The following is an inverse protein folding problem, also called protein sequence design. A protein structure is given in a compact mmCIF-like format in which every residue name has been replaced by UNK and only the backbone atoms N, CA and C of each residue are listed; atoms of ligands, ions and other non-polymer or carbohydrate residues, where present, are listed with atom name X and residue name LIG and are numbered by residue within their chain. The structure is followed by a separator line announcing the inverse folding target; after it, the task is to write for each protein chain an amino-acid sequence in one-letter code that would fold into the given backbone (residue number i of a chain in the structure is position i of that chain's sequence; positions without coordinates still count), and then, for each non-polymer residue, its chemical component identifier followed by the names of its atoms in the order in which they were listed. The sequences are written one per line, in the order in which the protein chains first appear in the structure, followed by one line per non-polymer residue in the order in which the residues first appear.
data_IF_726227067764
#
_entry.id   IF_726227067764
#
_cell.length_a   1.000
_cell.length_b   1.000
_cell.length_c   1.000
_cell.angle_alpha   90.00
_cell.angle_beta   90.00
_cell.angle_gamma   90.00
#
_symmetry.space_group_name_H-M   'P 1'
#
loop_
_entity.id
_entity.type
_entity.pdbx_description
1 polymer ?
#
# COMPACT_ATOMS: atom_id res chain seq x y z
N UNK A 1 16.00 -56.79 31.10
CA UNK A 1 15.85 -56.24 29.54
C UNK A 1 14.59 -55.36 29.40
N UNK A 2 13.35 -55.68 29.42
CA UNK A 2 12.04 -54.71 28.92
C UNK A 2 11.68 -54.09 29.89
N UNK A 3 11.86 -53.61 31.26
CA UNK A 3 11.86 -52.93 32.56
C UNK A 3 12.97 -51.95 32.41
N UNK A 4 14.31 -52.13 32.04
CA UNK A 4 15.49 -51.85 31.73
C UNK A 4 15.33 -50.32 30.56
N UNK A 5 14.47 -50.94 29.65
CA UNK A 5 14.11 -49.96 27.92
C UNK A 5 12.86 -48.72 28.69
N UNK A 6 11.92 -49.29 29.14
CA UNK A 6 11.00 -48.38 29.73
C UNK A 6 11.45 -47.31 30.75
N UNK A 7 12.36 -47.79 31.34
CA UNK A 7 12.82 -46.66 32.48
C UNK A 7 14.08 -45.89 31.61
N UNK A 8 14.83 -45.98 30.55
CA UNK A 8 15.61 -45.63 29.80
C UNK A 8 14.72 -44.09 29.24
N UNK A 9 13.68 -44.89 28.56
CA UNK A 9 12.86 -43.57 27.85
C UNK A 9 11.98 -42.62 28.46
N UNK A 10 11.66 -42.93 29.82
CA UNK A 10 11.32 -42.30 31.05
C UNK A 10 11.87 -41.21 31.04
N UNK A 11 13.57 -41.27 31.20
CA UNK A 11 14.15 -40.69 31.66
C UNK A 11 14.56 -39.35 30.34
N UNK A 12 14.64 -40.12 29.24
CA UNK A 12 15.01 -39.50 28.11
C UNK A 12 13.76 -38.46 27.68
N UNK A 13 12.61 -38.79 28.58
CA UNK A 13 11.26 -37.69 27.94
C UNK A 13 11.19 -36.87 28.77
N UNK A 14 11.80 -37.25 30.32
CA UNK A 14 12.20 -36.15 31.18
C UNK A 14 13.10 -34.86 31.07
N UNK A 15 13.98 -35.86 30.37
CA UNK A 15 15.15 -34.33 30.40
C UNK A 15 15.01 -33.55 28.80
N UNK A 16 14.65 -34.24 28.17
CA UNK A 16 13.74 -33.53 26.97
C UNK A 16 13.06 -32.67 27.18
N UNK A 17 11.90 -32.55 27.86
CA UNK A 17 10.99 -31.88 28.69
C UNK A 17 11.27 -31.18 29.20
N UNK A 18 12.53 -31.26 30.71
CA UNK A 18 12.84 -29.90 31.19
C UNK A 18 14.50 -29.17 30.20
N UNK A 19 14.91 -29.71 29.28
CA UNK A 19 15.55 -28.92 28.21
C UNK A 19 14.67 -27.61 27.58
N UNK A 20 13.53 -28.36 26.72
CA UNK A 20 12.25 -27.66 26.01
C UNK A 20 11.86 -26.36 27.31
N UNK A 21 11.80 -27.14 28.54
CA UNK A 21 11.18 -25.76 29.51
C UNK A 21 11.92 -24.79 29.43
N UNK A 22 13.90 -24.97 29.43
CA UNK A 22 14.58 -24.23 29.78
C UNK A 22 15.21 -23.28 28.30
N UNK A 23 14.79 -24.13 27.22
CA UNK A 23 14.89 -22.93 26.34
C UNK A 23 13.70 -21.99 25.97
N UNK A 24 12.50 -23.02 25.81
CA UNK A 24 11.65 -21.90 26.51
C UNK A 24 11.51 -20.24 27.24
N UNK A 25 12.18 -20.49 28.85
CA UNK A 25 12.37 -19.62 29.70
C UNK A 25 13.35 -18.64 29.16
N UNK A 26 14.85 -19.09 28.30
CA UNK A 26 15.37 -18.27 27.87
C UNK A 26 14.99 -17.72 26.42
N UNK A 27 13.82 -18.09 25.95
CA UNK A 27 13.02 -17.28 24.55
C UNK A 27 12.79 -16.15 25.33
N UNK A 28 11.93 -16.33 26.48
CA UNK A 28 10.39 -15.60 27.12
C UNK A 28 11.50 -14.44 27.67
N UNK A 29 12.56 -14.28 28.61
CA UNK A 29 13.78 -13.47 28.81
C UNK A 29 13.97 -12.60 28.15
N UNK A 30 14.75 -13.28 26.57
CA UNK A 30 15.19 -12.49 25.55
C UNK A 30 14.05 -11.65 24.85
N UNK A 31 12.75 -12.07 24.44
CA UNK A 31 11.97 -11.43 24.01
C UNK A 31 11.24 -10.29 25.30
N UNK A 32 11.12 -10.36 26.44
CA UNK A 32 11.21 -9.34 26.92
C UNK A 32 11.86 -8.05 27.12
N UNK A 33 12.98 -8.46 26.99
CA UNK A 33 14.92 -8.03 27.19
C UNK A 33 14.34 -6.30 26.16
N UNK A 34 14.23 -7.43 24.98
CA UNK A 34 14.24 -6.35 23.27
C UNK A 34 12.31 -5.69 23.39
N UNK A 35 11.17 -6.13 24.46
CA UNK A 35 9.97 -5.55 24.31
C UNK A 35 10.29 -4.33 24.75
N UNK A 36 10.90 -4.59 26.05
CA UNK A 36 11.50 -3.35 27.51
C UNK A 36 12.33 -2.23 26.05
N UNK A 37 13.20 -2.96 25.71
CA UNK A 37 14.75 -2.13 25.31
C UNK A 37 13.41 -0.85 24.44
N UNK A 38 12.35 -1.60 23.13
CA UNK A 38 11.63 -1.02 22.57
C UNK A 38 10.83 0.21 23.37
N UNK A 39 9.98 -0.06 24.11
CA UNK A 39 9.26 0.01 25.09
C UNK A 39 9.30 1.26 26.22
N UNK A 40 10.57 1.30 26.60
CA UNK A 40 11.02 1.60 27.81
C UNK A 40 11.38 3.10 27.63
N UNK A 41 11.99 3.80 26.39
CA UNK A 41 12.47 4.81 25.94
C UNK A 41 10.80 5.69 25.25
N UNK A 42 10.67 7.10 25.67
CA UNK A 42 9.82 7.94 25.18
C UNK A 42 9.69 8.22 24.07
N UNK A 43 11.04 8.60 23.42
CA UNK A 43 11.39 8.63 22.35
C UNK A 43 10.79 7.60 21.27
N UNK A 44 11.34 6.59 21.67
CA UNK A 44 11.07 5.25 20.61
C UNK A 44 9.74 5.08 20.41
N UNK A 45 8.92 5.03 21.92
CA UNK A 45 7.64 5.46 21.68
C UNK A 45 6.74 6.50 20.93
N UNK A 46 7.22 7.98 20.78
CA UNK A 46 6.75 8.42 20.29
C UNK A 46 7.19 8.26 18.25
N UNK A 47 8.34 7.86 18.64
CA UNK A 47 8.74 7.09 17.07
C UNK A 47 7.88 6.28 16.52
N UNK A 48 7.19 5.06 17.55
CA UNK A 48 6.12 4.20 17.31
C UNK A 48 4.70 4.31 16.23
N UNK A 49 4.21 5.79 17.41
CA UNK A 49 2.82 5.61 17.65
C UNK A 49 2.47 7.10 16.33
N UNK A 50 3.34 7.90 16.69
CA UNK A 50 3.48 9.62 16.13
C UNK A 50 3.89 9.72 14.53
N UNK A 51 4.37 9.01 13.69
CA UNK A 51 4.67 8.48 12.20
C UNK A 51 3.76 7.27 11.99
N UNK A 52 3.11 6.41 12.25
CA UNK A 52 1.46 5.47 11.95
C UNK A 52 0.46 7.01 11.72
N UNK A 53 0.09 7.20 12.97
CA UNK A 53 -0.78 8.70 12.90
C UNK A 53 -1.06 9.42 11.88
N UNK A 54 0.23 9.91 11.52
CA UNK A 54 0.38 10.98 10.58
C UNK A 54 0.03 10.29 9.41
N UNK A 55 0.97 9.30 8.82
CA UNK A 55 1.32 8.92 7.66
C UNK A 55 -0.51 8.69 7.55
N UNK A 56 -0.98 7.93 8.08
CA UNK A 56 -2.30 7.25 8.02
C UNK A 56 -3.54 8.59 7.55
N UNK A 57 -3.10 9.68 8.38
CA UNK A 57 -3.60 10.54 8.09
C UNK A 57 -3.02 11.10 6.87
N UNK A 58 -2.10 11.93 6.80
CA UNK A 58 -1.87 12.10 5.70
C UNK A 58 -2.06 11.34 4.00
N UNK A 59 -2.29 10.05 3.98
CA UNK A 59 -2.10 9.31 2.86
C UNK A 59 -3.69 9.42 2.62
N UNK A 60 -4.57 9.45 3.58
CA UNK A 60 -5.92 9.29 3.51
C UNK A 60 -6.56 10.90 2.94
N UNK A 61 -6.08 11.85 3.08
CA UNK A 61 -6.73 13.03 2.69
C UNK A 61 -5.65 13.44 1.84
N UNK A 62 -4.41 13.28 1.65
CA UNK A 62 -3.30 13.83 0.12
C UNK A 62 -3.76 12.76 -0.60
N UNK A 63 -3.08 11.63 -0.51
CA UNK A 63 -2.96 10.47 -1.36
C UNK A 63 -4.41 10.22 -2.34
N UNK A 64 -5.36 11.60 -1.93
CA UNK A 64 -6.24 10.95 -3.24
C UNK A 64 -6.43 11.33 -4.74
N UNK A 65 -6.92 10.64 -5.53
CA UNK A 65 -6.67 10.73 -6.58
C UNK A 65 -7.85 11.43 -7.50
N UNK A 66 -9.24 11.70 -6.40
CA UNK A 66 -10.54 11.95 -6.44
C UNK A 66 -10.29 13.47 -6.61
N UNK A 67 -10.69 14.00 -7.94
CA UNK A 67 -10.64 15.25 -8.27
C UNK A 67 -12.11 16.11 -8.10
N UNK A 68 -11.97 16.55 -6.44
CA UNK A 68 -12.98 17.28 -5.97
C UNK A 68 -13.57 18.91 -6.89
N UNK A 69 -12.66 19.14 -7.80
CA UNK A 69 -12.46 20.45 -8.70
C UNK A 69 -12.08 20.42 -9.72
N UNK A 70 -12.33 20.35 -10.81
CA UNK A 70 -11.66 20.33 -12.53
C UNK A 70 -11.94 22.01 -12.79
N UNK A 71 -10.89 22.76 -12.83
CA UNK A 71 -10.87 24.00 -13.19
C UNK A 71 -10.94 23.72 -14.72
N UNK A 72 -11.69 23.93 -15.64
CA UNK A 72 -11.97 24.16 -16.98
C UNK A 72 -11.53 25.53 -17.59
N UNK A 73 -11.37 25.24 -19.21
CA UNK A 73 -11.71 26.49 -19.65
C UNK A 73 -12.40 26.01 -20.87
N UNK A 74 -13.48 26.85 -21.96
CA UNK A 74 -14.55 26.50 -22.57
C UNK A 74 -13.90 27.86 -23.80
N UNK A 75 -13.86 26.84 -24.66
CA UNK A 75 -13.95 27.53 -26.35
C UNK A 75 -15.30 27.45 -26.89
N UNK A 76 -16.06 28.08 -27.03
CA UNK A 76 -17.41 27.42 -27.74
C UNK A 76 -17.54 28.41 -29.59
N UNK A 77 -17.14 28.17 -30.32
CA UNK A 77 -17.22 28.49 -31.22
C UNK A 77 -18.66 28.70 -32.36
N UNK A 78 -19.57 27.32 -31.65
CA UNK A 78 -20.89 27.24 -32.55
C UNK A 78 -21.86 28.67 -31.72
N UNK A 79 -22.04 28.85 -30.79
CA UNK A 79 -22.46 30.13 -29.88
C UNK A 79 -24.14 29.28 -30.30
N UNK A 80 -24.56 28.26 -30.35
CA UNK A 80 -25.64 27.60 -30.61
C UNK A 80 -26.46 26.55 -28.89
N UNK A 81 -27.80 26.50 -29.02
CA UNK A 81 -28.62 26.59 -28.11
C UNK A 81 -28.09 25.33 -27.44
N UNK A 82 -27.67 24.20 -28.32
CA UNK A 82 -27.42 22.75 -27.99
C UNK A 82 -25.83 23.23 -26.91
N UNK A 83 -24.72 23.65 -27.45
CA UNK A 83 -23.48 24.08 -27.00
C UNK A 83 -23.41 24.75 -25.65
N UNK A 84 -24.61 25.83 -25.46
CA UNK A 84 -25.17 26.56 -24.15
C UNK A 84 -25.77 25.50 -23.22
N UNK A 85 -26.99 24.38 -23.06
CA UNK A 85 -27.26 23.46 -22.39
C UNK A 85 -26.30 22.71 -21.69
N UNK A 86 -25.22 22.35 -23.07
CA UNK A 86 -24.00 21.29 -22.75
C UNK A 86 -23.13 22.27 -21.85
N UNK A 87 -22.59 23.19 -22.03
CA UNK A 87 -22.10 23.75 -20.76
C UNK A 87 -22.36 24.28 -19.32
N UNK A 88 -23.86 24.28 -19.50
CA UNK A 88 -24.84 24.60 -18.24
C UNK A 88 -24.87 23.46 -17.28
N UNK A 89 -24.53 22.53 -18.04
CA UNK A 89 -24.61 21.34 -17.20
C UNK A 89 -23.20 20.68 -16.70
N UNK A 90 -22.34 21.04 -17.56
CA UNK A 90 -20.63 21.21 -17.04
C UNK A 90 -20.69 22.26 -15.76
N UNK A 91 -20.79 23.41 -15.63
CA UNK A 91 -20.83 24.45 -14.57
C UNK A 91 -22.12 23.69 -13.49
N UNK A 92 -22.98 23.12 -13.76
CA UNK A 92 -24.04 22.67 -12.75
C UNK A 92 -23.41 21.39 -12.09
N UNK A 93 -22.85 20.65 -12.43
CA UNK A 93 -22.24 19.70 -12.18
C UNK A 93 -21.80 19.58 -10.86
N UNK A 94 -21.29 20.96 -10.18
CA UNK A 94 -20.36 20.59 -8.56
C UNK A 94 -19.06 19.99 -9.37
N UNK A 95 -19.06 19.28 -10.19
CA UNK A 95 -17.07 18.92 -10.64
C UNK A 95 -16.46 19.73 -10.91
N UNK A 96 -16.79 20.33 -12.45
CA UNK A 96 -16.67 21.13 -13.19
C UNK A 96 -16.62 22.72 -12.77
N UNK A 97 -15.58 23.34 -12.69
CA UNK A 97 -15.37 24.97 -12.13
C UNK A 97 -14.84 25.66 -13.49
N UNK A 98 -15.46 26.77 -14.03
CA UNK A 98 -15.30 27.67 -15.37
C UNK A 98 -14.50 28.63 -15.11
N UNK A 99 -13.18 28.56 -15.49
CA UNK A 99 -12.12 29.23 -14.90
C UNK A 99 -11.77 30.41 -16.22
N UNK A 100 -12.29 30.24 -17.45
CA UNK A 100 -12.09 31.30 -18.79
C UNK A 100 -12.95 30.75 -19.89
N UNK A 101 -13.59 31.67 -20.53
CA UNK A 101 -14.09 31.41 -21.74
C UNK A 101 -13.11 32.07 -23.09
N UNK A 102 -12.79 31.75 -23.77
CA UNK A 102 -12.11 31.52 -25.20
C UNK A 102 -12.50 32.17 -25.95
N UNK A 103 -12.24 33.11 -26.95
CA UNK A 103 -12.75 33.36 -27.97
C UNK A 103 -11.63 33.00 -28.90
N UNK A 104 -10.56 32.66 -29.33
CA UNK A 104 -9.69 32.33 -30.28
C UNK A 104 -9.00 31.16 -29.76
N UNK A 105 -8.37 30.37 -30.74
CA UNK A 105 -7.51 29.21 -30.75
C UNK A 105 -6.32 29.09 -30.03
N UNK A 106 -5.61 30.92 -30.43
CA UNK A 106 -4.22 30.64 -29.83
C UNK A 106 -3.91 30.83 -28.11
N UNK A 107 -5.54 31.20 -27.52
CA UNK A 107 -5.50 31.56 -25.82
C UNK A 107 -5.39 30.27 -25.27
N UNK A 108 -5.66 29.03 -26.03
CA UNK A 108 -5.29 27.69 -25.40
C UNK A 108 -3.83 27.69 -24.78
N UNK A 109 -3.18 27.53 -25.81
CA UNK A 109 -2.09 27.37 -25.20
C UNK A 109 -1.29 28.59 -24.01
N UNK A 110 -2.03 29.26 -23.78
CA UNK A 110 -1.51 30.24 -23.07
C UNK A 110 -2.13 30.01 -21.59
N UNK A 111 -3.30 29.69 -21.91
CA UNK A 111 -4.50 29.03 -20.42
C UNK A 111 -3.54 27.79 -20.43
N UNK A 112 -3.29 26.86 -20.97
CA UNK A 112 -2.42 25.39 -20.49
C UNK A 112 -1.01 25.91 -20.12
N UNK A 113 -0.22 26.93 -20.44
CA UNK A 113 1.21 26.74 -20.24
C UNK A 113 0.73 27.63 -18.82
N UNK A 114 -0.16 28.38 -18.37
CA UNK A 114 -0.26 29.44 -17.04
C UNK A 114 -0.73 28.58 -15.87
N UNK A 115 -1.19 27.26 -16.23
CA UNK A 115 -2.11 26.43 -15.40
C UNK A 115 -3.07 26.84 -15.09
N UNK A 116 -4.01 27.50 -15.92
CA UNK A 116 -5.11 28.47 -15.62
C UNK A 116 -6.13 26.81 -15.80
N UNK A 117 -6.70 26.31 -16.28
CA UNK A 117 -7.11 25.33 -16.60
C UNK A 117 -6.23 24.15 -16.90
N UNK A 118 -6.81 22.22 -15.94
CA UNK A 118 -6.86 21.16 -16.13
C UNK A 118 -6.69 20.88 -17.80
N UNK A 119 -8.39 21.11 -17.99
CA UNK A 119 -8.80 20.99 -19.85
C UNK A 119 -9.28 22.23 -20.45
N UNK A 120 -9.56 21.89 -21.33
CA UNK A 120 -10.35 23.01 -22.37
C UNK A 120 -10.96 22.06 -22.87
N UNK A 121 -12.41 22.78 -23.10
CA UNK A 121 -13.43 21.95 -24.26
C UNK A 121 -13.61 23.11 -25.20
N UNK A 122 -13.04 22.59 -26.58
CA UNK A 122 -13.39 23.36 -27.91
C UNK A 122 -14.48 22.77 -28.38
N UNK A 123 -15.41 23.11 -28.89
CA UNK A 123 -16.88 23.26 -29.69
C UNK A 123 -16.75 23.81 -31.25
N UNK A 124 -16.87 23.23 -31.72
CA UNK A 124 -16.55 23.80 -33.38
C UNK A 124 -17.80 24.44 -33.91
N UNK A 125 -17.49 25.16 -35.00
CA UNK A 125 -18.57 26.31 -35.24
C UNK A 125 -20.10 25.41 -35.89
N UNK A 126 -19.60 24.37 -36.28
CA UNK A 126 -20.42 23.59 -37.19
C UNK A 126 -20.99 22.31 -36.10
N UNK A 127 -21.17 22.20 -34.87
CA UNK A 127 -21.24 21.72 -34.00
C UNK A 127 -22.72 21.41 -33.84
N UNK A 128 -23.88 22.60 -33.89
CA UNK A 128 -24.98 22.50 -34.11
C UNK A 128 -25.97 21.98 -35.44
N UNK A 129 -24.81 22.33 -36.40
CA UNK A 129 -25.48 22.01 -37.68
C UNK A 129 -25.52 20.56 -38.01
N UNK A 130 -24.19 19.81 -37.63
CA UNK A 130 -24.25 18.37 -37.21
C UNK A 130 -24.99 17.73 -37.04
N UNK A 131 -25.66 18.28 -35.54
CA UNK A 131 -26.35 17.81 -34.42
C UNK A 131 -27.74 18.08 -35.35
N UNK A 132 -28.38 18.76 -35.79
CA UNK A 132 -29.65 19.08 -36.57
C UNK A 132 -29.75 18.08 -37.95
N UNK A 133 -28.49 17.56 -38.26
CA UNK A 133 -28.32 17.18 -39.40
C UNK A 133 -28.21 15.31 -38.69
N UNK A 134 -28.61 14.53 -37.68
CA UNK A 134 -28.51 13.58 -37.13
C UNK A 134 -27.03 13.21 -37.05
N UNK A 135 -25.98 13.87 -37.37
CA UNK A 135 -24.76 13.57 -37.65
C UNK A 135 -23.43 13.77 -36.24
N UNK A 136 -22.70 12.99 -36.07
CA UNK A 136 -21.54 12.80 -35.00
C UNK A 136 -21.12 14.30 -35.09
N UNK A 137 -21.21 15.17 -34.06
CA UNK A 137 -20.40 16.33 -33.98
C UNK A 137 -19.44 16.12 -32.63
N UNK A 138 -18.19 16.09 -33.33
CA UNK A 138 -17.21 15.76 -32.23
C UNK A 138 -16.68 17.23 -31.56
N UNK A 139 -16.59 17.00 -30.34
CA UNK A 139 -16.42 18.10 -29.32
C UNK A 139 -14.37 17.73 -28.81
N UNK A 140 -13.86 18.78 -29.56
CA UNK A 140 -12.61 18.19 -28.82
C UNK A 140 -12.09 18.42 -27.49
N UNK A 141 -11.61 18.01 -26.98
CA UNK A 141 -11.07 18.02 -25.40
C UNK A 141 -9.27 18.21 -25.33
N UNK A 142 -8.96 18.61 -24.82
CA UNK A 142 -7.34 19.06 -24.98
C UNK A 142 -6.83 19.37 -23.18
N UNK A 143 -6.63 18.42 -22.69
CA UNK A 143 -5.92 18.07 -21.37
C UNK A 143 -4.62 18.59 -20.77
N UNK A 144 -4.36 18.81 -20.13
CA UNK A 144 -2.92 19.21 -19.36
C UNK A 144 -2.07 17.82 -18.62
N UNK A 145 -1.37 17.66 -19.75
CA UNK A 145 -0.37 16.44 -19.50
C UNK A 145 0.66 16.22 -18.62
N UNK A 146 0.96 17.24 -17.48
CA UNK A 146 1.77 17.33 -17.39
C UNK A 146 1.37 16.65 -15.33
N UNK A 147 -0.13 16.64 -15.26
CA UNK A 147 -0.77 15.91 -14.15
C UNK A 147 -1.35 15.07 -14.80
N UNK A 148 -1.26 13.51 -15.31
CA UNK A 148 -1.50 12.89 -16.16
C UNK A 148 -2.79 12.29 -15.30
N UNK A 149 -2.42 11.46 -13.89
CA UNK A 149 -3.58 11.10 -13.05
C UNK A 149 -5.18 11.81 -12.81
N UNK A 150 -4.90 13.04 -12.27
CA UNK A 150 -5.98 14.26 -12.83
C UNK A 150 -6.61 14.24 -13.96
N UNK A 151 -5.95 14.38 -14.98
CA UNK A 151 -6.49 14.26 -16.51
C UNK A 151 -7.50 13.38 -16.57
N UNK A 152 -6.94 11.89 -16.41
CA UNK A 152 -7.29 11.06 -17.05
C UNK A 152 -8.90 10.49 -16.14
N UNK A 153 -9.12 11.20 -14.53
CA UNK A 153 -9.86 11.51 -14.16
C UNK A 153 -11.15 12.56 -14.17
N UNK A 154 -10.94 13.25 -14.83
CA UNK A 154 -11.17 14.47 -15.42
C UNK A 154 -11.87 14.64 -16.87
N UNK A 155 -11.54 13.54 -17.56
CA UNK A 155 -11.46 13.10 -18.79
C UNK A 155 -13.06 11.67 -18.41
N UNK A 156 -12.90 11.12 -18.17
CA UNK A 156 -14.06 10.34 -17.58
C UNK A 156 -15.22 10.63 -17.15
N UNK A 157 -15.03 12.00 -16.05
CA UNK A 157 -16.23 12.43 -15.74
C UNK A 157 -16.94 13.45 -16.85
N UNK A 158 -16.21 14.05 -17.38
CA UNK A 158 -16.32 14.78 -18.76
C UNK A 158 -17.39 13.71 -19.76
N UNK A 159 -16.70 12.23 -20.08
CA UNK A 159 -17.26 11.50 -20.71
C UNK A 159 -18.71 10.94 -20.13
N UNK A 160 -18.91 10.77 -19.00
CA UNK A 160 -19.95 10.30 -18.01
C UNK A 160 -21.18 11.74 -18.42
N UNK A 161 -20.69 12.61 -18.16
CA UNK A 161 -21.62 13.82 -18.11
C UNK A 161 -22.04 14.16 -20.10
N UNK A 162 -21.26 14.10 -21.16
CA UNK A 162 -21.92 14.02 -22.10
C UNK A 162 -22.48 13.18 -22.48
N UNK A 163 -22.24 11.59 -22.23
CA UNK A 163 -23.03 10.33 -22.07
C UNK A 163 -24.82 10.71 -21.32
N UNK A 164 -24.55 11.22 -20.75
CA UNK A 164 -26.04 11.54 -19.71
C UNK A 164 -26.40 13.25 -20.53
N UNK A 165 -26.07 13.64 -21.20
CA UNK A 165 -26.37 14.71 -22.23
C UNK A 165 -27.13 14.30 -23.08
N UNK A 166 -26.11 13.23 -24.09
CA UNK A 166 -26.94 12.70 -25.39
C UNK A 166 -27.90 11.65 -25.16
N UNK A 167 -28.04 11.04 -23.37
CA UNK A 167 -29.18 10.49 -23.83
C UNK A 167 -30.32 11.19 -22.95
N UNK A 168 -30.56 12.17 -23.08
CA UNK A 168 -31.57 13.51 -22.57
C UNK A 168 -31.72 13.72 -23.58
N UNK A 169 -31.22 14.38 -24.36
CA UNK A 169 -31.11 15.61 -25.61
C UNK A 169 -31.56 14.40 -26.78
N UNK A 170 -31.28 13.74 -27.11
CA UNK A 170 -31.19 13.03 -28.54
C UNK A 170 -32.28 11.88 -28.26
N UNK A 171 -32.67 11.13 -27.36
CA UNK A 171 -33.15 9.92 -27.17
C UNK A 171 -32.67 8.83 -27.37
N UNK A 172 -30.99 8.94 -28.11
CA UNK A 172 -30.64 7.94 -28.88
C UNK A 172 -30.06 7.14 -27.47
N UNK A 173 -30.85 6.20 -27.54
CA UNK A 173 -30.23 4.59 -27.09
C UNK A 173 -29.71 4.47 -27.89
N UNK A 174 -28.71 4.44 -27.33
CA UNK A 174 -27.25 3.41 -27.76
C UNK A 174 -28.19 2.40 -28.07
N UNK A 175 -27.90 1.51 -29.43
CA UNK A 175 -28.34 0.33 -29.37
C UNK A 175 -27.22 -1.15 -28.49
N UNK A 176 -26.66 -0.39 -27.33
CA UNK A 176 -26.20 -0.92 -26.43
C UNK A 176 -26.20 -0.27 -25.03
N UNK A 177 -26.81 0.30 -24.19
CA UNK A 177 -26.76 0.61 -22.81
C UNK A 177 -25.42 -0.04 -22.07
N UNK A 178 -24.38 0.93 -21.89
CA UNK A 178 -23.48 0.35 -20.90
C UNK A 178 -23.97 1.16 -19.39
N UNK A 179 -24.52 0.10 -18.74
CA UNK A 179 -24.50 -0.17 -17.18
C UNK A 179 -23.85 -0.33 -16.49
N UNK A 180 -22.21 0.47 -16.31
CA UNK A 180 -21.57 0.32 -15.12
C UNK A 180 -21.47 0.52 -14.19
N UNK A 181 -21.75 -0.65 -13.30
CA UNK A 181 -21.52 -1.16 -12.09
C UNK A 181 -20.38 -1.41 -11.36
N UNK A 182 -20.10 -0.72 -10.67
CA UNK A 182 -18.75 -1.08 -9.89
C UNK A 182 -19.30 -1.63 -8.67
N UNK A 183 -18.35 -2.65 -8.15
CA UNK A 183 -17.82 -3.52 -7.40
C UNK A 183 -17.17 -3.00 -6.24
N UNK A 184 -17.02 -3.04 -4.97
CA UNK A 184 -16.71 -3.08 -4.02
C UNK A 184 -16.39 -1.86 -3.68
N UNK A 185 -16.35 -0.81 -4.54
CA UNK A 185 -16.15 1.08 -4.78
C UNK A 185 -17.23 1.53 -5.38
N UNK A 186 -18.59 1.18 -4.32
CA UNK A 186 -19.80 2.03 -5.68
C UNK A 186 -19.72 3.66 -5.69
N UNK A 187 -18.74 4.61 -5.34
CA UNK A 187 -18.97 5.72 -5.58
C UNK A 187 -17.45 6.20 -6.20
N UNK A 188 -16.79 4.75 -6.25
CA UNK A 188 -15.40 5.18 -7.47
C UNK A 188 -14.17 6.06 -6.19
N UNK A 189 -14.21 6.17 -5.11
CA UNK A 189 -13.32 6.90 -4.24
C UNK A 189 -11.96 6.23 -4.47
N UNK A 190 -11.07 7.34 -4.83
CA UNK A 190 -9.50 6.23 -4.60
C UNK A 190 -9.02 5.71 -3.20
N UNK A 191 -9.52 6.52 -2.01
CA UNK A 191 -9.82 6.32 -0.64
C UNK A 191 -9.63 4.74 -0.30
N UNK A 192 -10.69 4.36 -1.03
CA UNK A 192 -11.27 2.75 -0.41
C UNK A 192 -10.35 1.79 -1.33
N UNK A 193 -9.81 2.23 -2.05
CA UNK A 193 -8.54 1.36 -2.89
C UNK A 193 -7.12 1.77 -2.16
N UNK A 194 -6.61 2.82 -1.67
CA UNK A 194 -5.46 3.20 -1.09
C UNK A 194 -5.29 2.89 0.24
N UNK A 195 -6.52 2.79 0.90
CA UNK A 195 -6.25 3.13 2.64
C UNK A 195 -6.40 1.51 3.22
N UNK A 196 -6.64 0.47 2.76
CA UNK A 196 -6.36 -0.72 2.53
C UNK A 196 -4.98 -1.03 2.65
N UNK A 197 -4.39 -0.42 1.70
CA UNK A 197 -3.27 -1.38 1.27
C UNK A 197 -2.19 -1.09 2.01
N UNK A 198 -2.51 0.52 2.93
CA UNK A 198 -1.66 1.42 3.49
C UNK A 198 -1.42 0.46 5.10
N UNK A 199 -2.43 -0.28 5.08
CA UNK A 199 -2.12 -1.50 6.33
C UNK A 199 -0.82 -2.09 6.09
N UNK A 200 -0.73 -2.70 5.04
CA UNK A 200 0.47 -3.57 4.69
C UNK A 200 1.77 -2.38 4.67
N UNK A 201 1.30 -1.63 3.72
CA UNK A 201 2.81 -0.89 3.59
C UNK A 201 3.74 -0.08 4.35
N UNK A 202 2.76 0.67 5.51
CA UNK A 202 3.09 1.06 7.01
C UNK A 202 3.56 0.27 7.97
N UNK A 203 2.63 -0.94 8.30
CA UNK A 203 3.17 -2.37 8.95
C UNK A 203 4.31 -2.68 8.50
N UNK A 204 4.90 -2.85 7.16
CA UNK A 204 5.92 -3.16 6.34
C UNK A 204 7.70 -2.06 6.99
N UNK A 205 7.20 -0.84 6.74
CA UNK A 205 8.06 0.01 7.30
C UNK A 205 8.48 0.02 8.70
N UNK A 206 7.31 0.15 9.03
CA UNK A 206 7.93 -0.06 10.73
C UNK A 206 8.83 -1.32 11.53
N UNK A 207 7.92 -2.42 10.84
CA UNK A 207 8.62 -3.91 11.14
C UNK A 207 10.00 -4.10 10.36
N UNK A 208 10.39 -3.86 9.13
CA UNK A 208 11.79 -3.61 8.78
C UNK A 208 12.73 -2.47 9.27
N UNK A 209 12.28 -1.48 9.69
CA UNK A 209 13.54 -0.33 10.34
C UNK A 209 13.59 -0.93 11.78
N UNK A 210 12.72 -1.20 12.28
CA UNK A 210 12.84 -2.01 14.02
C UNK A 210 13.51 -3.18 13.80
N UNK A 211 13.47 -3.92 12.83
CA UNK A 211 14.08 -5.07 12.66
C UNK A 211 15.91 -5.32 11.63
N UNK A 212 15.77 -3.98 11.21
CA UNK A 212 17.17 -3.59 11.34
C UNK A 212 18.07 -3.10 11.62
N UNK A 213 17.08 -2.47 12.90
CA UNK A 213 18.12 -1.74 13.59
C UNK A 213 18.24 -2.32 14.90
N UNK A 214 17.71 -3.99 15.09
CA UNK A 214 18.02 -4.54 16.40
C UNK A 214 19.24 -5.10 16.43
N UNK A 215 19.99 -5.66 15.88
CA UNK A 215 21.41 -5.99 15.79
C UNK A 215 22.89 -5.05 15.57
N UNK A 216 22.05 -4.15 14.58
CA UNK A 216 23.14 -3.15 14.60
C UNK A 216 22.93 -1.77 15.42
N UNK A 217 22.18 -1.73 16.40
CA UNK A 217 21.85 -0.97 18.21
C UNK A 217 23.00 -1.54 18.98
N UNK A 218 22.93 -2.88 19.19
CA UNK A 218 23.94 -3.69 19.87
C UNK A 218 25.20 -4.01 20.12
N UNK A 219 25.56 -3.40 18.13
CA UNK A 219 26.95 -3.38 17.69
C UNK A 219 27.72 -1.75 18.34
N UNK A 220 26.86 -1.28 17.85
CA UNK A 220 27.17 0.45 18.15
C UNK A 220 27.24 0.82 19.69
N UNK A 221 26.67 0.00 20.58
CA UNK A 221 26.70 0.30 22.03
C UNK A 221 27.67 -0.71 22.58
N UNK A 222 28.37 -1.83 21.89
CA UNK A 222 29.72 -2.84 22.11
C UNK A 222 28.55 -3.88 23.45
N UNK A 223 27.43 -4.19 23.14
CA UNK A 223 26.90 -5.39 24.05
C UNK A 223 26.49 -6.44 22.75
N UNK A 224 26.76 -6.81 21.77
CA UNK A 224 27.02 -7.73 21.19
C UNK A 224 27.38 -8.98 21.40
N UNK A 225 28.78 -8.44 21.54
CA UNK A 225 29.60 -9.51 22.12
C UNK A 225 29.34 -9.96 23.04
N UNK A 226 28.60 -9.36 24.39
CA UNK A 226 28.57 -9.90 25.26
C UNK A 226 27.54 -11.17 25.19
N UNK A 227 26.75 -10.79 24.12
CA UNK A 227 25.06 -11.75 23.94
C UNK A 227 25.78 -12.82 23.37
N UNK A 228 27.32 -13.30 22.57
CA UNK A 228 27.53 -14.33 22.10
C UNK A 228 27.99 -15.19 23.41
N UNK A 229 28.78 -14.57 23.96
CA UNK A 229 29.00 -15.20 25.21
C UNK A 229 27.78 -16.26 26.29
N UNK A 230 26.63 -15.41 26.15
CA UNK A 230 25.53 -16.25 26.27
C UNK A 230 25.08 -17.48 26.77
N UNK A 231 24.35 -18.38 27.33
CA UNK A 231 23.98 -19.90 26.63
C UNK A 231 22.73 -19.61 26.28
N UNK A 232 22.83 -18.85 25.47
CA UNK A 232 21.50 -18.74 23.97
C UNK A 232 21.97 -19.44 22.82
N UNK A 233 21.10 -20.46 21.46
CA UNK A 233 21.31 -20.56 20.55
C UNK A 233 21.03 -19.38 20.07
N UNK A 234 22.24 -19.55 18.57
CA UNK A 234 21.74 -18.43 17.48
C UNK A 234 20.23 -18.63 17.08
N UNK A 235 19.58 -19.17 17.10
CA UNK A 235 17.96 -19.70 16.81
C UNK A 235 16.96 -19.08 18.15
N UNK A 236 17.46 -18.78 19.29
CA UNK A 236 16.82 -18.32 20.69
C UNK A 236 16.95 -16.57 19.95
N UNK A 237 18.48 -16.28 19.64
CA UNK A 237 18.57 -14.89 19.14
C UNK A 237 17.81 -14.46 18.38
N UNK A 238 17.47 -15.10 17.10
CA UNK A 238 16.82 -14.59 15.95
C UNK A 238 15.33 -14.54 16.10
N UNK A 239 15.18 -15.70 16.79
CA UNK A 239 13.25 -15.72 17.16
C UNK A 239 13.48 -14.43 17.91
N UNK A 240 14.24 -14.27 19.38
CA UNK A 240 13.77 -13.34 19.94
C UNK A 240 13.84 -11.66 20.02
N UNK A 241 14.91 -11.54 18.54
CA UNK A 241 15.12 -10.55 18.11
C UNK A 241 14.09 -10.35 16.67
N UNK A 242 12.97 -11.50 16.32
CA UNK A 242 12.15 -11.06 15.55
C UNK A 242 10.77 -10.66 15.96
N UNK A 243 10.45 -11.84 16.91
CA UNK A 243 9.09 -11.76 17.73
C UNK A 243 8.69 -10.07 17.81
N UNK A 244 9.72 -9.12 18.15
CA UNK A 244 9.06 -7.64 18.60
C UNK A 244 8.61 -7.14 17.74
N UNK A 245 9.19 -6.66 16.49
CA UNK A 245 9.01 -6.44 15.21
C UNK A 245 8.02 -6.79 14.49
N UNK A 246 7.72 -7.82 14.65
CA UNK A 246 6.48 -8.20 14.00
C UNK A 246 5.18 -8.12 15.13
N UNK A 247 5.16 -8.02 16.29
CA UNK A 247 4.29 -7.83 17.42
C UNK A 247 3.89 -5.83 16.90
N UNK A 248 4.88 -5.28 16.53
CA UNK A 248 4.64 -3.83 16.41
C UNK A 248 4.34 -3.92 15.59
N UNK A 249 4.95 -4.37 13.89
CA UNK A 249 4.26 -4.04 12.82
C UNK A 249 2.31 -4.75 12.64
N UNK A 250 2.44 -5.32 13.51
CA UNK A 250 0.53 -6.08 13.98
C UNK A 250 0.12 -4.82 14.81
N UNK A 251 0.37 -4.39 15.19
CA UNK A 251 0.25 -3.17 16.33
C UNK A 251 -0.22 -1.88 15.49
N UNK A 252 0.92 -1.37 14.78
CA UNK A 252 0.65 -0.55 13.48
C UNK A 252 -0.69 -0.93 12.71
N UNK A 253 -0.16 -1.69 12.17
CA UNK A 253 -1.75 -2.56 11.33
C UNK A 253 -3.09 -2.33 12.17
N UNK A 254 -3.23 -2.49 13.69
CA UNK A 254 -4.36 -2.36 14.14
C UNK A 254 -4.93 -0.85 14.19
N UNK A 255 -3.64 -0.08 14.37
CA UNK A 255 -3.69 1.34 14.50
C UNK A 255 -4.48 1.94 13.14
N UNK A 256 -3.79 1.50 11.83
CA UNK A 256 -4.68 1.65 10.78
C UNK A 256 -5.83 1.05 10.51
N UNK A 257 -5.99 0.00 10.88
CA UNK A 257 -7.08 -0.54 10.87
C UNK A 257 -8.48 0.09 11.69
N UNK A 258 -8.02 0.67 12.75
CA UNK A 258 -8.90 1.53 13.22
C UNK A 258 -9.19 2.78 12.89
N UNK A 259 -8.45 3.86 12.39
CA UNK A 259 -8.35 4.60 11.60
C UNK A 259 -9.26 4.85 10.35
N UNK A 260 -9.41 3.28 9.40
CA UNK A 260 -9.79 3.43 8.26
C UNK A 260 -11.22 3.54 8.88
N UNK A 261 -11.50 2.02 10.00
CA UNK A 261 -13.01 1.75 10.15
C UNK A 261 -13.54 2.99 10.84
N UNK A 262 -13.34 3.44 12.04
CA UNK A 262 -13.82 4.56 12.63
C UNK A 262 -14.04 5.89 12.01
N UNK A 263 -12.76 6.51 11.29
CA UNK A 263 -12.75 7.90 11.22
C UNK A 263 -12.76 8.30 9.46
N UNK A 264 -12.65 7.25 8.66
CA UNK A 264 -12.82 6.83 7.12
C UNK A 264 -13.92 6.27 7.10
N UNK A 265 -14.41 5.55 7.50
CA UNK A 265 -15.75 4.77 7.70
C UNK A 265 -15.81 4.17 6.24
N UNK A 266 -14.41 3.72 5.97
CA UNK A 266 -14.39 2.64 4.80
C UNK A 266 -14.90 0.84 5.46
N UNK A 267 -16.01 0.14 4.92
CA UNK A 267 -16.40 -0.83 5.40
C UNK A 267 -15.63 -1.83 5.50
N UNK A 268 -15.40 -2.90 6.45
CA UNK A 268 -14.59 -4.09 6.09
C UNK A 268 -15.59 -5.45 6.13
N UNK A 269 -15.63 -5.86 5.00
CA UNK A 269 -16.16 -7.31 4.63
C UNK A 269 -15.80 -8.86 4.86
N UNK A 270 -14.47 -8.63 5.04
CA UNK A 270 -13.52 -9.80 5.26
C UNK A 270 -13.44 -10.27 6.43
N UNK A 271 -12.96 -11.42 6.99
CA UNK A 271 -12.68 -12.12 8.28
C UNK A 271 -11.17 -11.18 8.63
N UNK A 272 -11.53 -10.61 10.48
CA UNK A 272 -10.57 -9.77 10.88
C UNK A 272 -9.03 -11.37 11.15
N UNK A 273 -9.76 -12.45 11.46
CA UNK A 273 -8.75 -13.27 11.77
C UNK A 273 -7.99 -13.81 10.41
N UNK A 274 -8.47 -13.86 9.48
CA UNK A 274 -7.56 -14.14 7.92
C UNK A 274 -6.61 -13.12 8.28
N UNK A 275 -7.05 -11.75 7.89
CA UNK A 275 -5.97 -10.35 8.06
C UNK A 275 -5.10 -10.44 9.01
N UNK A 276 -4.89 -10.69 9.44
CA UNK A 276 -4.52 -10.96 11.03
C UNK A 276 -3.17 -11.98 11.02
N UNK A 277 -4.16 -13.02 10.24
CA UNK A 277 -3.11 -14.05 9.98
C UNK A 277 -2.21 -13.87 8.44
N UNK A 278 -2.93 -13.09 7.47
CA UNK A 278 -2.03 -12.81 6.69
C UNK A 278 -1.23 -11.29 7.00
N UNK A 279 -1.40 -10.90 7.76
CA UNK A 279 -0.34 -9.64 8.37
C UNK A 279 0.89 -10.62 9.44
N UNK A 280 0.33 -11.08 9.64
CA UNK A 280 1.35 -12.12 10.53
C UNK A 280 2.30 -13.04 9.93
N UNK A 281 2.03 -13.26 8.44
CA UNK A 281 3.14 -14.02 7.94
C UNK A 281 3.81 -13.15 6.81
N UNK A 282 3.14 -12.30 6.30
CA UNK A 282 3.89 -11.00 5.82
C UNK A 282 5.14 -10.13 6.41
N UNK A 283 4.43 -10.19 8.04
CA UNK A 283 5.49 -9.32 8.83
C UNK A 283 6.76 -10.14 8.82
N UNK A 284 6.25 -11.86 8.69
CA UNK A 284 7.42 -13.26 9.36
C UNK A 284 8.58 -12.91 7.89
N UNK A 285 8.22 -12.70 6.98
CA UNK A 285 9.09 -12.54 5.63
C UNK A 285 9.70 -11.08 5.44
N UNK A 286 9.10 -9.80 6.09
CA UNK A 286 9.85 -8.58 6.11
C UNK A 286 10.55 -8.54 7.31
N UNK A 287 10.78 -9.07 8.38
CA UNK A 287 11.59 -9.43 9.21
C UNK A 287 12.96 -10.17 9.10
N UNK A 288 12.41 -10.93 8.27
CA UNK A 288 14.05 -11.84 7.65
C UNK A 288 14.76 -10.95 7.00
N UNK A 289 14.36 -10.26 5.84
CA UNK A 289 14.72 -8.70 5.65
C UNK A 289 15.86 -7.97 6.15
N UNK A 290 15.10 -7.57 7.32
CA UNK A 290 15.50 -6.27 8.09
C UNK A 290 16.43 -7.03 9.14
N UNK A 291 16.30 -8.07 9.82
CA UNK A 291 17.48 -8.55 10.55
C UNK A 291 18.88 -9.15 9.38
N UNK A 292 18.71 -9.39 7.98
CA UNK A 292 19.79 -9.35 7.19
C UNK A 292 21.02 -8.30 7.10
N UNK A 293 19.78 -7.15 6.66
CA UNK A 293 20.21 -6.06 6.83
C UNK A 293 20.86 -5.18 8.17
N UNK A 294 20.64 -5.95 9.33
CA UNK A 294 20.96 -5.44 10.30
C UNK A 294 22.25 -6.30 10.81
N UNK A 295 22.01 -7.62 9.95
CA UNK A 295 23.78 -8.42 10.26
C UNK A 295 24.61 -7.58 9.25
N UNK A 296 24.37 -7.16 8.07
CA UNK A 296 25.43 -6.45 7.07
C UNK A 296 25.97 -5.09 7.73
N UNK A 297 25.00 -4.27 8.44
CA UNK A 297 25.46 -3.07 9.16
C UNK A 297 25.98 -2.95 10.30
N UNK A 298 26.90 -1.67 10.16
CA UNK A 298 28.13 -1.93 11.25
C UNK A 298 27.56 -0.70 12.59
N UNK A 299 26.69 0.01 12.32
CA UNK A 299 26.16 0.55 12.90
C UNK A 299 24.63 1.46 12.63
N UNK A 300 24.02 1.79 13.32
CA UNK A 300 22.31 2.10 13.05
C UNK A 300 22.19 2.68 12.29
N UNK A 301 22.75 4.13 12.11
CA UNK A 301 23.09 5.23 10.47
C UNK A 301 22.70 4.07 9.39
N UNK A 302 23.77 3.44 9.20
CA UNK A 302 24.17 2.56 8.12
C UNK A 302 23.09 1.73 7.71
N UNK A 303 22.55 0.79 9.00
CA UNK A 303 20.95 -0.06 8.50
C UNK A 303 20.25 0.72 8.58
N UNK A 304 19.84 2.30 8.85
CA UNK A 304 18.59 3.03 8.43
C UNK A 304 18.86 3.40 6.91
N UNK A 305 20.01 3.69 6.48
CA UNK A 305 20.69 4.38 4.98
C UNK A 305 20.38 2.77 4.29
N UNK A 306 20.24 1.65 4.56
CA UNK A 306 19.78 0.81 4.05
C UNK A 306 18.34 0.36 3.70
N UNK A 307 18.11 0.38 4.36
CA UNK A 307 16.65 0.15 5.20
C UNK A 307 15.56 1.04 3.72
N UNK A 308 15.87 2.22 3.90
CA UNK A 308 15.24 3.37 3.37
C UNK A 308 15.64 3.26 1.87
N UNK A 309 16.93 2.86 1.41
CA UNK A 309 17.55 2.40 0.33
C UNK A 309 16.90 1.07 -0.76
N UNK A 310 16.50 0.57 0.40
CA UNK A 310 15.48 -0.59 0.06
C UNK A 310 13.44 -0.45 0.06
N UNK A 311 13.02 0.54 0.83
CA UNK A 311 11.94 1.03 1.04
C UNK A 311 11.27 1.12 -0.05
N UNK A 312 11.84 2.32 -1.00
CA UNK A 312 11.50 2.68 -2.56
C UNK A 312 11.43 1.91 -3.13
N UNK A 313 12.46 0.94 -3.53
CA UNK A 313 11.96 0.18 -4.70
C UNK A 313 10.63 -1.29 -4.28
N UNK A 314 10.98 -1.32 -2.84
CA UNK A 314 9.62 -2.55 -2.65
C UNK A 314 8.38 -1.60 -2.87
N UNK A 315 8.41 -0.06 -2.46
CA UNK A 315 6.88 0.97 -2.71
C UNK A 315 6.57 0.63 -4.15
N UNK A 316 7.58 1.06 -5.16
CA UNK A 316 7.61 1.64 -6.18
C UNK A 316 7.12 -0.20 -7.13
N UNK A 317 7.37 -1.38 -6.34
CA UNK A 317 7.26 -2.44 -6.88
C UNK A 317 6.64 -3.18 -6.20
N UNK A 318 5.76 -2.84 -5.94
CA UNK A 318 4.74 -3.49 -5.01
C UNK A 318 3.09 -3.68 -5.21
N UNK A 319 3.00 -2.66 -6.54
CA UNK A 319 1.46 -2.42 -7.15
C UNK A 319 0.66 -1.56 -6.31
N UNK A 320 0.93 -0.75 -5.58
CA UNK A 320 0.27 0.53 -4.46
C UNK A 320 0.62 1.52 -5.56
N UNK A 321 1.40 1.99 -5.82
CA UNK A 321 1.42 3.61 -6.84
C UNK A 321 1.35 3.06 -8.53
N UNK A 322 1.67 1.74 -8.83
CA UNK A 322 1.91 1.50 -9.96
C UNK A 322 1.39 -0.15 -10.26
N UNK A 323 0.16 -0.34 -10.89
CA UNK A 323 -0.34 -1.42 -11.20
C UNK A 323 0.57 -2.55 -11.71
N UNK A 324 0.79 -3.61 -11.54
CA UNK A 324 1.93 -4.37 -11.69
C UNK A 324 1.72 -5.33 -13.21
N UNK A 325 1.28 -4.89 -13.67
CA UNK A 325 0.68 -5.91 -14.82
C UNK A 325 1.17 -4.45 -15.90
N UNK A 326 1.19 -3.33 -15.30
CA UNK A 326 1.79 -2.01 -16.48
C UNK A 326 3.48 -1.98 -16.45
N UNK A 327 3.94 -3.20 -15.76
CA UNK A 327 5.23 -3.19 -15.86
C UNK A 327 6.33 -3.75 -16.35
N UNK A 328 7.10 -3.22 -17.35
CA UNK A 328 7.98 -4.39 -17.90
C UNK A 328 8.22 -5.86 -17.13
N UNK A 329 7.83 -6.54 -18.19
CA UNK A 329 8.49 -8.26 -17.88
C UNK A 329 9.07 -8.78 -16.47
N UNK A 330 10.12 -7.84 -16.90
CA UNK A 330 11.29 -8.15 -16.39
C UNK A 330 11.07 -7.46 -14.96
N UNK A 331 10.53 -6.77 -14.38
CA UNK A 331 10.32 -5.87 -13.27
C UNK A 331 8.72 -6.58 -12.78
N UNK A 332 8.08 -7.33 -13.52
CA UNK A 332 6.92 -8.05 -12.84
C UNK A 332 7.42 -9.35 -12.48
N UNK A 333 8.63 -9.78 -13.27
CA UNK A 333 9.49 -11.13 -12.17
C UNK A 333 10.17 -10.45 -11.07
N UNK A 334 10.65 -9.62 -10.89
CA UNK A 334 11.65 -8.73 -10.11
C UNK A 334 10.32 -8.44 -8.79
N UNK A 335 9.23 -8.47 -8.74
CA UNK A 335 8.24 -8.32 -7.69
C UNK A 335 7.76 -9.31 -7.12
N UNK A 336 8.01 -10.87 -7.80
CA UNK A 336 7.91 -11.77 -6.94
C UNK A 336 8.92 -12.12 -5.50
N UNK A 337 10.08 -11.24 -5.37
CA UNK A 337 10.70 -11.66 -4.62
C UNK A 337 10.58 -10.26 -3.95
N UNK A 338 9.56 -9.30 -3.83
CA UNK A 338 8.61 -8.29 -2.85
C UNK A 338 7.62 -8.73 -1.93
N UNK A 339 8.02 -9.02 -0.67
CA UNK A 339 6.72 -9.19 -0.06
C UNK A 339 5.88 -8.57 0.35
N UNK A 340 6.23 -6.88 0.26
CA UNK A 340 4.49 -6.04 -0.18
C UNK A 340 3.74 -6.38 -1.12
N UNK A 341 4.11 -6.58 -2.00
CA UNK A 341 3.11 -7.00 -3.45
C UNK A 341 2.35 -7.91 -2.87
N UNK A 342 2.46 -9.24 -1.91
CA UNK A 342 1.51 -10.46 -1.39
C UNK A 342 0.46 -9.43 -0.43
N UNK A 343 1.70 -8.52 0.13
CA UNK A 343 0.55 -8.14 1.13
C UNK A 343 -0.61 -7.47 0.83
N UNK A 344 0.27 -6.25 0.49
CA UNK A 344 -1.41 -5.43 -0.30
C UNK A 344 -2.31 -6.36 -0.94
N UNK A 345 -1.61 -7.16 -1.75
CA UNK A 345 -3.10 -8.00 -2.56
C UNK A 345 -3.97 -8.55 -1.62
N UNK A 346 -2.93 -9.15 -0.54
CA UNK A 346 -3.94 -10.23 0.43
C UNK A 346 -4.73 -8.75 0.97
N UNK A 347 -4.20 -8.05 1.39
CA UNK A 347 -5.24 -6.94 2.36
C UNK A 347 -6.52 -6.47 1.92
N UNK A 348 -5.92 -6.07 1.02
CA UNK A 348 -7.20 -5.10 -0.27
C UNK A 348 -8.22 -6.21 -0.69
N UNK A 349 -7.75 -7.94 -1.02
CA UNK A 349 -8.81 -8.57 -1.61
C UNK A 349 -9.96 -8.98 -0.02
N UNK A 350 -9.13 -9.69 1.23
CA UNK A 350 -9.63 -9.37 2.55
C UNK A 350 -10.40 -8.48 2.81
N UNK A 351 -9.90 -7.36 3.19
CA UNK A 351 -10.51 -6.19 3.62
C UNK A 351 -12.02 -5.82 2.25
N UNK A 352 -11.67 -5.11 1.27
CA UNK A 352 -12.75 -5.14 0.76
C UNK A 352 -13.48 -6.05 -0.30
N UNK A 353 -13.16 -7.24 -0.57
CA UNK A 353 -13.48 -8.28 -1.67
C UNK A 353 -14.52 -8.83 -0.69
N UNK A 354 -13.93 -9.00 0.76
CA UNK A 354 -14.29 -10.34 1.83
C UNK A 354 -13.63 -11.33 1.35
N UNK A 355 -12.91 -11.91 1.03
CA UNK A 355 -12.22 -13.05 0.29
C UNK A 355 -11.83 -14.01 1.48
N UNK A 356 -12.50 -15.15 0.56
CA UNK A 356 -11.96 -16.27 1.81
C UNK A 356 -10.51 -16.72 1.46
N UNK A 357 -10.57 -17.84 2.27
CA UNK A 357 -8.57 -18.15 3.10
C UNK A 357 -8.74 -19.35 1.36
N UNK A 358 -9.77 -19.57 0.91
CA UNK A 358 -9.53 -20.44 -0.35
C UNK A 358 -8.63 -19.81 -1.33
N UNK A 359 -9.20 -18.56 -1.58
CA UNK A 359 -9.15 -17.54 -2.38
C UNK A 359 -7.71 -16.81 -2.17
N UNK A 360 -7.37 -16.65 -1.35
CA UNK A 360 -6.01 -15.62 -1.03
C UNK A 360 -4.85 -16.85 -0.86
N UNK A 361 -5.34 -17.92 -0.78
CA UNK A 361 -4.07 -19.19 -0.32
C UNK A 361 -2.92 -18.85 -1.22
N UNK A 362 -2.94 -18.76 -2.43
CA UNK A 362 -1.86 -18.30 -3.17
C UNK A 362 -0.74 -17.30 -2.85
N UNK A 363 -1.22 -16.22 -2.13
CA UNK A 363 -0.55 -15.17 -1.83
C UNK A 363 0.78 -15.34 -0.54
N UNK A 364 -0.02 -16.18 0.29
CA UNK A 364 0.83 -16.56 1.37
C UNK A 364 1.82 -17.60 0.98
N UNK A 365 2.02 -18.50 -0.04
CA UNK A 365 3.45 -19.10 -0.66
C UNK A 365 4.45 -18.36 -1.13
N UNK A 366 4.35 -17.18 -1.50
CA UNK A 366 5.61 -16.67 -2.07
C UNK A 366 5.75 -15.76 -0.80
N UNK A 367 5.19 -15.44 0.45
CA UNK A 367 5.48 -14.99 1.86
C UNK A 367 6.30 -16.04 2.67
N UNK A 368 6.00 -16.76 2.50
CA UNK A 368 5.96 -18.11 3.13
C UNK A 368 7.47 -18.17 2.64
N UNK A 369 7.68 -18.54 1.87
CA UNK A 369 8.94 -18.82 0.86
C UNK A 369 10.14 -17.71 0.79
N UNK A 370 9.76 -16.11 1.29
CA UNK A 370 10.38 -15.55 1.34
C UNK A 370 11.15 -15.77 2.66
N UNK A 371 9.78 -15.86 3.73
CA UNK A 371 10.36 -15.94 5.46
C UNK A 371 11.43 -17.51 5.40
N UNK A 372 11.37 -18.41 4.75
CA UNK A 372 12.07 -19.24 4.71
C UNK A 372 13.63 -19.32 4.09
N UNK A 373 13.67 -18.50 3.31
CA UNK A 373 14.80 -18.28 2.70
C UNK A 373 15.19 -16.42 3.63
N UNK A 374 14.55 -15.66 4.01
CA UNK A 374 15.54 -14.34 4.18
C UNK A 374 15.98 -14.74 5.89
N UNK A 375 15.02 -15.61 6.86
CA UNK A 375 15.30 -15.73 7.88
C UNK A 375 16.37 -16.71 8.16
N UNK A 376 16.82 -18.10 7.74
CA UNK A 376 18.15 -18.77 7.26
C UNK A 376 19.41 -17.45 6.99
N UNK A 377 18.92 -17.20 5.99
CA UNK A 377 20.05 -15.94 5.40
C UNK A 377 20.73 -15.64 6.73
N UNK A 378 19.80 -14.73 7.16
CA UNK A 378 20.11 -13.64 7.98
C UNK A 378 20.99 -14.30 9.54
N UNK A 379 20.48 -16.13 9.52
CA UNK A 379 21.05 -16.31 10.59
C UNK A 379 22.24 -16.72 10.36
N UNK A 380 22.80 -17.12 8.95
CA UNK A 380 23.76 -17.28 8.21
C UNK A 380 25.15 -16.16 8.39
N UNK A 381 24.58 -14.67 7.46
CA UNK A 381 25.05 -13.22 7.55
C UNK A 381 25.51 -12.84 9.00
N UNK A 382 24.62 -13.07 10.39
CA UNK A 382 24.87 -13.44 11.82
C UNK A 382 26.23 -14.01 11.89
N UNK A 383 26.03 -15.34 11.55
CA UNK A 383 27.26 -16.41 12.28
C UNK A 383 28.21 -16.32 11.43
N UNK A 384 28.27 -15.79 10.59
CA UNK A 384 29.91 -15.42 9.46
C UNK A 384 30.53 -14.50 9.86
N UNK A 385 29.77 -13.11 10.43
CA UNK A 385 30.27 -12.02 11.20
C UNK A 385 30.90 -12.25 12.34
N UNK A 386 30.65 -12.83 12.72
CA UNK A 386 31.20 -13.61 14.12
C UNK A 386 32.29 -14.37 14.10
N UNK A 387 33.28 -15.12 12.78
CA UNK A 387 34.04 -15.05 13.12
C UNK A 387 35.54 -14.06 12.09
#
# INVERSE_FOLDING_TARGET
MCCELFTEKTVEIKLWGQQLITWLKHLSFLVKKEFLTIFSDPANRAILFVPALMQALLFGYAATYDVNHVDYAILDQSNGQISHELISKLDGSGIFKRVATLEYTEQIKQVIDNRQALLIIAIPNDFESKLNNNQSAPIQVIVDGRNSSTAMVAGSYLNKIIGQFNQQKFNSALPISLETRTWYNPNQESRWSLMPALIAALSMMQTLLLSALSVAREREQGTFDQLLVTPYTPLQIMIGKALPPIFVGLMQSTIILLIILFWFKIPMNGSIGLLYFGLFSFNVAVVGVGLSISALSLNMQQAMLFTFLLIMPLMLLSGLLTPVENMPKALQVATYANPLRFGINLVQRVYLEGASFAQVKLNFLPMIVLGIVTLPLAAWLFRNRLS
#
